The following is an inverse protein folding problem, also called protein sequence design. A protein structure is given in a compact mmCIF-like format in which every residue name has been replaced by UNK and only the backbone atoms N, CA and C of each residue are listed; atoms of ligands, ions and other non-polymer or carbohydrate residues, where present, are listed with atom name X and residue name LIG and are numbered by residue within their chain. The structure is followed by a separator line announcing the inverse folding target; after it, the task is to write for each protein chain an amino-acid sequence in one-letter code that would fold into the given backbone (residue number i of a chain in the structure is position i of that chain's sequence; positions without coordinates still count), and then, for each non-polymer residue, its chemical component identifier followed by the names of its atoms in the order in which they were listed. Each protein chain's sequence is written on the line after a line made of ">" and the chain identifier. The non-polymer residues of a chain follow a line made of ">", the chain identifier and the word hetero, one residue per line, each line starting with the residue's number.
data_IF_272561459599
#
_entry.id   IF_272561459599
#
_cell.length_a   1.000
_cell.length_b   1.000
_cell.length_c   1.000
_cell.angle_alpha   90.00
_cell.angle_beta   90.00
_cell.angle_gamma   90.00
#
_symmetry.space_group_name_H-M   'P 1'
#
loop_
_entity.id
_entity.type
_entity.pdbx_description
1 polymer ?
#
# COMPACT_ATOMS: atom_id res chain seq x y z
N UNK A 1 0.85 31.78 15.63
CA UNK A 1 0.35 31.16 16.36
C UNK A 1 -0.28 29.79 15.76
N UNK A 2 0.71 28.65 16.01
CA UNK A 2 0.05 27.69 15.24
C UNK A 2 -1.47 26.68 15.29
N UNK A 3 -2.27 26.58 14.65
CA UNK A 3 -3.42 26.01 14.57
C UNK A 3 -3.67 25.19 15.70
N UNK A 4 -2.39 24.17 15.84
CA UNK A 4 -2.39 22.72 16.43
C UNK A 4 -2.27 23.05 17.95
N UNK A 5 -2.18 24.63 18.22
CA UNK A 5 -1.64 24.84 19.67
C UNK A 5 -3.31 25.75 20.24
N UNK A 6 -4.22 25.54 19.24
CA UNK A 6 -5.67 25.62 19.98
C UNK A 6 -6.13 24.91 20.52
N UNK A 7 -7.02 24.85 21.96
CA UNK A 7 -7.17 24.00 22.47
C UNK A 7 -8.35 23.35 22.06
N UNK A 8 -8.35 21.82 21.65
CA UNK A 8 -9.91 21.07 21.31
C UNK A 8 -11.37 21.93 21.72
N UNK A 9 -11.91 22.39 20.76
CA UNK A 9 -12.71 23.22 20.93
C UNK A 9 -14.27 22.50 21.75
N UNK A 10 -13.79 21.26 22.02
CA UNK A 10 -14.85 20.73 23.03
C UNK A 10 -13.82 20.11 24.56
N UNK A 11 -12.65 20.11 24.63
CA UNK A 11 -12.29 19.80 25.84
C UNK A 11 -12.06 17.98 25.96
N UNK A 12 -12.31 17.55 25.03
CA UNK A 12 -12.30 16.11 25.57
C UNK A 12 -11.54 15.44 24.41
N UNK A 13 -11.05 14.54 25.28
CA UNK A 13 -9.28 13.74 24.87
C UNK A 13 -9.80 12.86 23.89
N UNK A 14 -8.75 12.09 22.99
CA UNK A 14 -9.33 11.30 22.20
C UNK A 14 -9.77 9.79 22.78
N UNK A 15 -10.97 9.44 22.16
CA UNK A 15 -12.29 8.84 22.62
C UNK A 15 -11.89 7.64 22.36
N UNK A 16 -11.76 5.98 22.49
CA UNK A 16 -12.00 4.87 22.06
C UNK A 16 -13.10 4.32 22.14
N UNK A 17 -13.97 4.09 21.35
CA UNK A 17 -15.17 2.78 21.36
C UNK A 17 -14.71 1.85 21.21
N UNK A 18 -14.68 1.11 22.33
CA UNK A 18 -14.21 -0.41 21.95
C UNK A 18 -15.50 -0.96 22.34
N UNK A 19 -16.02 -1.57 21.01
CA UNK A 19 -17.26 -2.75 20.97
C UNK A 19 -17.01 -3.95 19.89
N UNK A 20 -18.06 -4.56 20.65
CA UNK A 20 -18.66 -6.21 19.41
C UNK A 20 -19.23 -5.99 18.34
N UNK A 21 -19.47 -7.08 17.88
CA UNK A 21 -20.45 -7.36 16.44
C UNK A 21 -21.87 -6.67 17.59
N UNK A 22 -22.90 -5.85 16.78
CA UNK A 22 -23.82 -5.49 17.15
C UNK A 22 -24.48 -4.99 18.44
N UNK A 23 -23.17 -4.29 19.29
CA UNK A 23 -22.97 -3.70 20.48
C UNK A 23 -23.33 -2.36 20.07
N UNK A 24 -24.29 -1.45 18.85
CA UNK A 24 -24.14 -0.62 18.64
C UNK A 24 -23.24 1.05 18.42
N UNK A 25 -22.14 0.95 17.99
CA UNK A 25 -20.87 1.42 18.04
C UNK A 25 -21.28 2.66 17.01
N UNK A 26 -22.30 2.20 15.85
CA UNK A 26 -22.74 2.95 14.76
C UNK A 26 -23.89 3.80 15.63
N UNK A 27 -24.42 3.83 16.79
CA UNK A 27 -25.59 4.80 17.50
C UNK A 27 -24.90 5.60 18.27
N UNK A 28 -23.57 4.99 19.24
CA UNK A 28 -23.01 5.58 19.82
C UNK A 28 -22.43 7.06 19.24
N UNK A 29 -21.67 6.08 18.09
CA UNK A 29 -21.33 7.93 16.51
C UNK A 29 -22.25 8.43 16.18
N UNK A 30 -23.55 8.50 16.20
CA UNK A 30 -24.70 9.18 16.05
C UNK A 30 -24.61 9.97 16.81
N UNK A 31 -24.61 9.66 17.86
CA UNK A 31 -24.73 10.59 19.00
C UNK A 31 -23.96 11.60 19.18
N UNK A 32 -22.56 11.52 18.81
CA UNK A 32 -20.84 12.25 19.12
C UNK A 32 -21.24 13.00 18.32
N UNK A 33 -21.64 12.63 16.93
CA UNK A 33 -21.61 13.92 15.79
C UNK A 33 -22.79 14.38 15.73
N UNK A 34 -23.60 14.27 16.72
CA UNK A 34 -25.18 15.03 17.10
C UNK A 34 -24.71 15.74 18.06
N UNK A 35 -24.00 15.96 18.97
CA UNK A 35 -23.22 16.84 20.31
C UNK A 35 -22.18 17.64 19.54
N UNK A 36 -21.86 17.64 18.64
CA UNK A 36 -20.55 18.31 17.95
C UNK A 36 -20.96 19.29 17.30
N UNK A 37 -22.27 18.58 16.71
CA UNK A 37 -23.15 19.54 15.63
C UNK A 37 -23.91 20.87 16.68
N UNK A 38 -24.54 20.06 17.53
CA UNK A 38 -25.31 21.47 18.94
C UNK A 38 -23.75 22.13 19.24
N UNK A 39 -22.86 21.93 19.69
CA UNK A 39 -22.22 22.55 20.06
C UNK A 39 -21.30 23.73 18.83
N UNK A 40 -20.59 23.40 17.53
CA UNK A 40 -20.02 24.05 16.88
C UNK A 40 -20.69 24.74 16.06
N UNK A 41 -21.87 23.84 15.40
CA UNK A 41 -22.96 24.23 14.44
C UNK A 41 -21.89 24.35 12.57
N UNK A 42 -20.51 23.55 12.90
CA UNK A 42 -19.89 23.53 11.68
C UNK A 42 -20.02 22.23 11.32
N UNK A 43 -20.88 21.55 10.37
CA UNK A 43 -20.64 20.82 10.08
C UNK A 43 -19.53 20.20 8.68
N UNK A 44 -19.20 20.86 8.27
CA UNK A 44 -17.95 20.89 7.00
C UNK A 44 -16.61 20.88 7.54
N UNK A 45 -16.60 21.25 9.26
CA UNK A 45 -15.25 20.84 9.95
C UNK A 45 -15.38 19.30 10.72
N UNK A 46 -16.05 18.54 10.50
CA UNK A 46 -16.41 17.21 10.89
C UNK A 46 -15.75 16.76 9.79
N UNK A 47 -15.13 15.79 10.19
CA UNK A 47 -14.47 14.81 9.18
C UNK A 47 -15.07 13.71 9.72
N UNK A 48 -15.61 12.35 9.27
CA UNK A 48 -16.29 11.10 9.52
C UNK A 48 -15.69 10.32 8.48
N UNK A 49 -14.76 9.54 8.82
CA UNK A 49 -14.12 7.79 8.31
C UNK A 49 -14.85 6.80 7.97
N UNK A 50 -14.64 6.00 7.06
CA UNK A 50 -15.02 4.55 7.31
C UNK A 50 -14.38 3.81 6.40
N UNK A 51 -14.47 2.32 6.67
CA UNK A 51 -13.42 2.03 5.42
C UNK A 51 -14.41 1.15 4.07
N UNK A 52 -15.92 1.97 4.16
CA UNK A 52 -16.65 1.04 3.00
C UNK A 52 -17.32 2.62 2.53
N UNK A 53 -17.77 2.56 0.87
CA UNK A 53 -18.96 3.53 0.80
C UNK A 53 -20.21 3.50 1.09
N UNK A 54 -20.57 2.25 0.87
CA UNK A 54 -22.13 1.52 2.23
C UNK A 54 -22.02 2.35 3.69
N UNK A 55 -21.07 1.89 4.32
CA UNK A 55 -21.19 2.40 5.61
C UNK A 55 -21.06 3.94 5.42
N UNK A 56 -20.39 4.47 4.86
CA UNK A 56 -20.32 5.81 4.92
C UNK A 56 -22.08 6.42 4.46
N UNK A 57 -22.71 6.07 4.05
CA UNK A 57 -23.63 6.30 3.38
C UNK A 57 -25.05 5.94 4.65
N UNK A 58 -25.03 4.52 4.92
CA UNK A 58 -25.80 4.60 6.17
C UNK A 58 -25.23 5.25 7.25
N UNK A 59 -24.09 5.51 7.66
CA UNK A 59 -23.91 6.15 8.78
C UNK A 59 -24.39 7.54 8.46
N UNK A 60 -24.46 8.69 7.49
CA UNK A 60 -25.00 9.62 6.91
C UNK A 60 -26.59 9.85 6.82
N UNK A 61 -26.70 8.70 6.90
CA UNK A 61 -28.37 8.59 6.68
C UNK A 61 -28.94 8.39 8.46
N UNK A 62 -28.42 7.52 9.08
CA UNK A 62 -28.71 7.66 10.35
C UNK A 62 -28.30 9.14 11.12
N UNK A 63 -27.54 9.91 10.52
CA UNK A 63 -27.45 11.40 11.12
C UNK A 63 -28.51 12.24 11.07
N UNK A 64 -28.76 12.61 9.42
CA UNK A 64 -29.56 13.22 9.05
C UNK A 64 -31.40 12.69 9.39
N UNK A 65 -31.13 11.03 9.50
CA UNK A 65 -32.84 10.71 10.09
C UNK A 65 -32.97 11.30 11.46
N UNK A 66 -31.88 11.25 12.38
CA UNK A 66 -31.66 11.47 13.80
C UNK A 66 -32.49 13.37 13.66
N UNK A 67 -31.74 13.77 12.96
CA UNK A 67 -31.93 15.75 12.67
C UNK A 67 -34.10 15.88 12.04
N UNK A 68 -33.92 14.87 10.99
CA UNK A 68 -34.90 15.07 10.93
C UNK A 68 -36.33 14.54 11.65
N UNK A 69 -36.68 13.68 12.35
CA UNK A 69 -37.35 12.90 13.24
C UNK A 69 -37.52 14.08 14.33
N UNK A 70 -36.04 14.44 14.83
CA UNK A 70 -36.10 16.05 15.77
C UNK A 70 -36.67 16.78 15.40
N UNK A 71 -36.61 17.26 14.25
CA UNK A 71 -37.27 18.65 13.74
C UNK A 71 -38.73 18.33 13.72
N UNK A 72 -39.14 17.27 13.69
CA UNK A 72 -41.03 17.04 13.50
C UNK A 72 -42.01 17.57 14.53
N UNK A 73 -41.71 17.73 15.91
CA UNK A 73 -41.81 18.02 17.03
C UNK A 73 -41.28 18.35 17.81
N UNK A 74 -41.66 18.86 18.96
CA UNK A 74 -40.65 18.96 20.40
C UNK A 74 -40.78 17.85 21.08
N UNK A 75 -41.64 16.96 20.95
CA UNK A 75 -42.18 15.28 21.35
C UNK A 75 -40.82 14.87 20.88
N UNK A 76 -40.60 14.44 19.64
CA UNK A 76 -39.82 14.37 18.77
C UNK A 76 -38.21 14.54 18.97
N UNK A 77 -38.05 15.60 19.10
CA UNK A 77 -36.89 16.32 19.63
C UNK A 77 -36.37 15.57 21.05
N UNK A 78 -37.58 15.89 21.72
CA UNK A 78 -37.28 15.27 23.55
C UNK A 78 -36.77 13.52 22.95
N UNK A 79 -37.38 12.55 22.50
CA UNK A 79 -37.44 11.31 22.75
C UNK A 79 -36.07 11.21 21.93
N UNK A 80 -35.34 12.41 20.80
CA UNK A 80 -34.02 11.89 19.96
C UNK A 80 -32.96 12.45 20.92
N UNK A 81 -33.31 13.46 21.54
CA UNK A 81 -32.23 13.92 22.78
C UNK A 81 -31.92 12.81 23.83
N UNK A 82 -32.89 12.17 24.18
CA UNK A 82 -33.38 11.04 25.37
C UNK A 82 -32.28 9.68 24.43
N UNK A 83 -32.65 9.72 23.26
CA UNK A 83 -31.86 8.48 22.17
C UNK A 83 -29.99 8.18 22.72
N UNK A 84 -29.94 9.56 21.97
CA UNK A 84 -28.73 10.09 21.49
C UNK A 84 -27.82 10.63 22.34
N UNK A 85 -28.46 10.95 23.04
CA UNK A 85 -27.84 11.44 25.27
C UNK A 85 -27.34 12.94 24.16
N UNK A 86 -28.15 13.42 23.72
CA UNK A 86 -27.80 14.90 23.07
C UNK A 86 -28.22 16.39 23.93
N UNK A 87 -27.62 16.83 24.61
CA UNK A 87 -28.74 18.06 25.54
C UNK A 87 -28.98 19.20 24.61
N UNK A 88 -29.65 19.43 24.96
CA UNK A 88 -30.72 20.90 24.41
C UNK A 88 -30.59 21.14 23.06
N UNK A 89 -31.14 19.93 22.42
CA UNK A 89 -31.68 19.39 21.63
C UNK A 89 -33.48 19.65 21.64
N UNK A 90 -33.88 20.29 21.10
CA UNK A 90 -34.92 20.96 20.50
C UNK A 90 -35.05 21.28 19.34
N UNK A 91 -36.99 20.95 19.15
CA UNK A 91 -37.27 20.93 17.44
C UNK A 91 -36.33 21.96 16.31
N UNK A 92 -36.16 22.94 17.43
CA UNK A 92 -35.62 24.81 16.33
C UNK A 92 -34.49 24.12 15.59
N UNK A 93 -33.51 24.03 16.72
CA UNK A 93 -32.28 23.71 16.85
C UNK A 93 -31.89 22.19 16.26
N UNK A 94 -32.86 21.27 15.63
CA UNK A 94 -32.66 20.37 15.05
C UNK A 94 -32.88 20.79 13.55
N UNK A 95 -33.81 21.32 13.27
CA UNK A 95 -34.43 21.87 12.28
C UNK A 95 -33.14 22.71 11.52
N UNK A 96 -32.87 23.83 12.31
CA UNK A 96 -31.37 24.93 12.37
C UNK A 96 -30.26 23.46 11.64
N UNK A 97 -29.51 22.86 12.71
CA UNK A 97 -28.58 21.64 11.98
C UNK A 97 -29.19 21.07 10.91
N UNK A 98 -30.00 20.50 10.87
CA UNK A 98 -31.23 19.75 9.48
C UNK A 98 -30.59 20.79 8.27
N UNK A 99 -31.23 21.86 8.37
CA UNK A 99 -30.75 23.00 6.75
C UNK A 99 -29.46 22.85 6.97
N UNK A 100 -28.53 23.64 7.93
CA UNK A 100 -27.39 23.83 7.77
C UNK A 100 -26.62 22.46 7.12
N UNK A 101 -27.13 21.44 7.32
CA UNK A 101 -26.46 19.81 7.33
C UNK A 101 -26.79 19.19 5.75
N UNK A 102 -27.90 20.04 4.88
CA UNK A 102 -28.26 20.01 4.02
C UNK A 102 -27.20 21.11 3.38
N UNK A 103 -27.61 22.43 3.11
CA UNK A 103 -27.38 23.50 2.62
C UNK A 103 -25.47 22.62 2.06
N UNK A 104 -24.82 22.18 3.45
CA UNK A 104 -22.93 21.90 3.18
C UNK A 104 -22.67 20.60 2.76
N UNK A 105 -24.24 19.62 2.33
CA UNK A 105 -23.78 18.30 1.75
C UNK A 105 -22.76 18.40 0.65
N UNK A 106 -21.64 19.01 0.04
CA UNK A 106 -20.97 19.29 -0.86
C UNK A 106 -19.97 19.19 -0.50
N UNK A 107 -19.55 20.10 0.77
CA UNK A 107 -18.58 20.27 1.65
C UNK A 107 -18.30 19.35 2.64
N UNK A 108 -19.03 18.37 3.24
CA UNK A 108 -18.95 17.55 4.08
C UNK A 108 -18.12 16.09 4.04
N UNK A 109 -17.19 15.93 5.25
CA UNK A 109 -16.27 14.86 4.94
C UNK A 109 -16.60 13.99 5.79
N UNK A 110 -17.85 13.07 5.13
CA UNK A 110 -18.16 12.10 5.25
C UNK A 110 -18.37 10.81 4.24
N UNK A 111 -17.37 9.99 4.40
CA UNK A 111 -16.57 9.15 3.46
C UNK A 111 -15.62 8.29 3.55
N UNK A 112 -15.32 7.67 2.86
CA UNK A 112 -14.18 6.62 3.32
C UNK A 112 -12.22 7.12 3.23
N UNK A 113 -12.18 6.69 3.96
CA UNK A 113 -10.30 6.72 4.17
C UNK A 113 -9.96 6.96 2.81
N UNK A 114 -9.69 6.17 1.34
CA UNK A 114 -9.26 6.31 0.42
C UNK A 114 -10.14 7.82 -0.60
N UNK A 115 -11.11 7.87 0.07
CA UNK A 115 -11.62 9.03 -0.61
C UNK A 115 -11.31 10.43 0.23
N UNK A 116 -10.68 10.62 1.29
CA UNK A 116 -10.07 11.38 1.96
C UNK A 116 -8.85 11.27 1.77
N UNK A 117 -7.72 10.62 1.26
CA UNK A 117 -6.45 10.61 1.17
C UNK A 117 -5.98 10.98 -0.42
N UNK A 118 -7.58 10.25 -1.17
CA UNK A 118 -7.81 10.99 -2.37
C UNK A 118 -7.81 12.41 -2.65
N UNK A 119 -8.38 12.90 -1.75
CA UNK A 119 -8.83 14.59 -1.64
C UNK A 119 -7.60 15.44 -0.80
N UNK A 120 -6.68 15.17 0.08
CA UNK A 120 -5.70 15.77 0.63
C UNK A 120 -4.53 15.37 -0.45
N UNK A 121 -4.28 14.30 -1.38
CA UNK A 121 -3.59 14.19 -2.21
C UNK A 121 -3.56 15.40 -3.43
N UNK A 122 -5.19 15.16 -3.98
CA UNK A 122 -5.30 16.28 -5.12
C UNK A 122 -5.19 17.70 -4.27
N UNK A 123 -5.16 18.23 -3.17
CA UNK A 123 -5.05 19.17 -2.84
C UNK A 123 -3.46 20.12 -2.90
N UNK A 124 -2.46 19.13 -2.94
CA UNK A 124 -1.05 19.13 -2.52
C UNK A 124 -0.39 18.36 -3.52
N UNK A 125 -0.48 17.99 -4.76
CA UNK A 125 -0.08 17.10 -5.29
C UNK A 125 1.51 17.57 -5.96
N UNK A 126 2.22 18.99 -5.41
CA UNK A 126 3.37 18.83 -6.25
C UNK A 126 4.14 18.42 -4.91
N UNK A 127 4.07 18.45 -3.79
CA UNK A 127 4.39 18.22 -2.10
C UNK A 127 4.75 16.73 -1.86
N UNK A 128 3.92 15.76 -2.90
CA UNK A 128 4.24 14.66 -2.98
C UNK A 128 4.75 13.66 -4.97
N UNK A 129 5.33 15.02 -5.44
CA UNK A 129 5.93 14.37 -6.90
C UNK A 129 5.09 13.95 -7.84
N UNK A 130 3.22 14.27 -7.33
CA UNK A 130 2.22 13.52 -8.43
C UNK A 130 1.88 14.55 -9.17
N UNK A 131 1.27 14.49 -10.39
CA UNK A 131 0.26 15.13 -11.28
C UNK A 131 -0.69 15.58 -10.62
N UNK A 132 -1.33 16.56 -10.60
CA UNK A 132 -2.81 17.07 -10.16
C UNK A 132 -3.85 16.46 -10.34
N UNK A 133 -3.61 15.87 -11.68
CA UNK A 133 -4.83 15.22 -12.89
C UNK A 133 -4.52 13.34 -12.47
N UNK A 134 -4.00 13.01 -11.28
CA UNK A 134 -4.31 11.33 -11.42
C UNK A 134 -5.12 10.98 -10.96
N UNK A 135 -5.54 9.83 -12.13
CA UNK A 135 -6.37 8.74 -11.59
C UNK A 135 -6.25 7.77 -10.85
N UNK A 136 -7.37 7.22 -9.72
CA UNK A 136 -6.82 6.09 -9.31
C UNK A 136 -7.01 4.81 -9.81
N UNK A 137 -5.83 4.34 -9.90
CA UNK A 137 -5.94 2.77 -10.91
C UNK A 137 -6.80 1.57 -10.52
N UNK A 138 -8.16 1.84 -11.00
CA UNK A 138 -9.54 0.21 -10.83
C UNK A 138 -8.30 -1.01 -10.57
N UNK A 139 -8.83 -1.67 -9.68
CA UNK A 139 -8.69 -3.07 -10.05
C UNK A 139 -8.27 -4.30 -11.00
N UNK A 140 -9.29 -3.70 -12.34
CA UNK A 140 -9.64 -4.46 -13.46
C UNK A 140 -8.55 -3.61 -14.34
N UNK A 141 -8.16 -3.01 -14.00
CA UNK A 141 -6.85 -2.03 -14.89
C UNK A 141 -5.48 -2.37 -14.36
N UNK A 142 -5.50 -2.90 -13.24
CA UNK A 142 -3.80 -2.44 -12.61
C UNK A 142 -2.98 -3.49 -13.27
N UNK A 143 -3.40 -4.87 -14.11
CA UNK A 143 -2.56 -5.88 -14.67
C UNK A 143 -2.12 -4.82 -16.35
N UNK A 144 -3.34 -3.62 -17.02
CA UNK A 144 -3.07 -3.93 -18.04
C UNK A 144 -2.07 -2.80 -17.98
N UNK A 145 -2.48 -1.47 -16.93
CA UNK A 145 -1.32 -0.26 -16.45
C UNK A 145 -0.03 -0.77 -16.16
N UNK A 146 0.26 -1.98 -15.31
CA UNK A 146 1.36 -2.70 -15.44
C UNK A 146 2.15 -2.70 -16.58
N UNK A 147 1.47 -3.94 -17.35
CA UNK A 147 2.13 -4.26 -18.47
C UNK A 147 2.24 -3.05 -19.43
N UNK A 148 1.68 -1.97 -19.45
CA UNK A 148 2.23 -0.44 -20.21
C UNK A 148 3.20 0.05 -19.67
N UNK A 149 3.26 0.21 -18.48
CA UNK A 149 4.51 0.76 -17.62
C UNK A 149 5.87 -0.33 -18.35
N UNK A 150 5.67 -1.61 -18.55
CA UNK A 150 6.49 -2.38 -18.54
C UNK A 150 7.41 -2.13 -19.78
N UNK A 151 6.38 -1.77 -21.06
CA UNK A 151 6.42 -1.71 -22.48
C UNK A 151 7.60 -0.73 -22.55
N UNK A 152 6.70 0.29 -21.88
CA UNK A 152 7.46 2.11 -21.76
C UNK A 152 9.29 1.44 -21.05
N UNK A 153 9.17 1.01 -20.11
CA UNK A 153 10.65 0.95 -19.41
C UNK A 153 11.36 0.15 -20.32
N UNK A 154 10.87 -1.21 -20.88
CA UNK A 154 11.87 -1.84 -21.92
C UNK A 154 11.92 -1.67 -22.86
N UNK A 155 11.15 -0.26 -23.68
CA UNK A 155 10.99 0.56 -25.10
C UNK A 155 12.17 1.13 -25.21
N UNK A 156 13.28 1.36 -24.12
CA UNK A 156 14.76 1.33 -24.73
C UNK A 156 15.65 -0.07 -24.65
N UNK A 157 16.26 -0.05 -25.68
CA UNK A 157 16.43 -0.85 -26.43
C UNK A 157 17.37 -1.69 -25.74
N UNK A 158 18.58 -0.96 -25.72
CA UNK A 158 20.22 -0.67 -25.63
C UNK A 158 20.06 -1.34 -24.00
N UNK A 159 19.69 -0.39 -23.37
CA UNK A 159 19.20 -0.92 -21.77
C UNK A 159 18.16 -2.11 -21.44
N UNK A 160 17.74 -2.38 -22.21
CA UNK A 160 16.65 -3.61 -22.04
C UNK A 160 17.39 -4.98 -22.40
N UNK A 161 18.51 -4.84 -23.34
CA UNK A 161 18.88 -6.34 -23.41
C UNK A 161 20.24 -6.30 -22.58
N UNK A 162 20.95 -5.09 -21.82
CA UNK A 162 21.32 -5.46 -20.88
C UNK A 162 21.01 -5.85 -19.19
N UNK A 163 19.43 -5.38 -19.31
CA UNK A 163 18.91 -5.91 -18.10
C UNK A 163 18.39 -7.10 -18.45
N UNK A 164 17.71 -7.31 -19.18
CA UNK A 164 17.61 -9.04 -19.81
C UNK A 164 18.47 -10.03 -19.17
N UNK A 165 19.78 -9.45 -19.69
CA UNK A 165 21.02 -10.55 -19.62
C UNK A 165 21.21 -10.08 -17.72
N UNK A 166 20.94 -9.75 -17.62
CA UNK A 166 21.30 -10.02 -15.88
C UNK A 166 20.27 -10.38 -15.24
N UNK A 167 19.10 -9.85 -15.56
CA UNK A 167 18.06 -10.64 -15.33
C UNK A 167 17.99 -12.14 -15.20
N UNK A 168 18.14 -12.32 -16.50
CA UNK A 168 18.31 -14.48 -16.72
C UNK A 168 19.23 -14.92 -15.65
N UNK A 169 20.43 -14.19 -14.97
CA UNK A 169 21.75 -14.56 -14.66
C UNK A 169 21.22 -15.02 -13.17
N UNK A 170 20.43 -13.72 -12.65
CA UNK A 170 19.46 -13.38 -11.33
C UNK A 170 18.37 -14.36 -10.85
N UNK A 171 17.67 -15.12 -12.21
CA UNK A 171 16.62 -15.98 -12.51
C UNK A 171 17.61 -17.31 -12.78
N UNK A 172 18.15 -17.76 -13.05
CA UNK A 172 19.13 -19.04 -12.94
C UNK A 172 18.64 -19.42 -14.75
N UNK A 173 18.24 -18.74 -15.84
CA UNK A 173 18.02 -19.15 -16.84
C UNK A 173 16.55 -19.68 -16.85
N UNK A 174 15.43 -19.09 -16.11
CA UNK A 174 14.12 -19.77 -16.10
C UNK A 174 13.25 -19.21 -17.16
N UNK A 175 13.24 -20.06 -18.05
CA UNK A 175 11.50 -20.16 -19.37
C UNK A 175 11.63 -18.77 -19.60
N UNK A 176 11.79 -18.80 -20.53
CA UNK A 176 12.06 -17.12 -22.00
C UNK A 176 10.16 -16.89 -21.65
N UNK A 177 9.86 -18.29 -21.90
CA UNK A 177 8.21 -17.80 -22.11
C UNK A 177 7.01 -17.33 -21.00
N UNK A 178 7.91 -16.76 -20.09
CA UNK A 178 6.84 -16.38 -19.14
C UNK A 178 7.97 -15.16 -18.59
N UNK A 179 8.82 -14.15 -19.11
CA UNK A 179 9.96 -13.65 -18.69
C UNK A 179 8.79 -11.98 -18.00
N UNK A 180 7.83 -11.50 -18.53
CA UNK A 180 7.06 -10.90 -17.72
C UNK A 180 6.29 -11.25 -16.37
N UNK A 181 5.90 -12.29 -15.70
CA UNK A 181 5.59 -13.15 -15.07
C UNK A 181 6.44 -13.13 -13.93
N UNK A 182 7.88 -13.84 -14.17
CA UNK A 182 8.88 -13.89 -14.03
C UNK A 182 9.65 -12.47 -12.99
N UNK A 183 9.68 -11.28 -14.22
CA UNK A 183 10.15 -10.26 -13.79
C UNK A 183 8.99 -9.48 -12.37
N UNK A 184 7.62 -9.33 -12.71
CA UNK A 184 6.64 -8.90 -12.17
C UNK A 184 6.63 -10.11 -10.32
N UNK A 185 6.93 -11.13 -10.53
CA UNK A 185 7.39 -11.81 -9.17
C UNK A 185 8.37 -11.29 -8.87
N UNK A 186 9.63 -10.95 -9.59
CA UNK A 186 11.23 -10.54 -9.13
C UNK A 186 10.90 -9.09 -8.08
N UNK A 187 10.19 -8.18 -8.81
CA UNK A 187 10.18 -6.90 -8.57
C UNK A 187 8.93 -7.01 -7.40
N UNK A 188 7.98 -7.26 -7.33
CA UNK A 188 7.59 -7.60 -6.36
C UNK A 188 8.01 -8.08 -5.21
N UNK A 189 9.06 -9.32 -5.05
CA UNK A 189 9.44 -9.84 -3.99
C UNK A 189 10.56 -8.56 -3.18
N UNK A 190 11.49 -8.05 -4.24
CA UNK A 190 12.44 -7.47 -4.55
C UNK A 190 11.83 -6.00 -3.58
N UNK A 191 11.46 -5.47 -4.05
CA UNK A 191 10.77 -3.78 -3.94
C UNK A 191 10.04 -3.68 -2.43
N UNK A 192 9.62 -4.59 -0.95
CA UNK A 192 9.74 -4.51 0.00
C UNK A 192 11.19 -4.00 0.82
N UNK A 193 11.83 -4.64 -0.20
CA UNK A 193 13.94 -5.19 0.20
C UNK A 193 14.06 -3.18 -0.22
N UNK A 194 13.69 -3.09 -1.57
CA UNK A 194 14.48 -1.68 -1.71
C UNK A 194 13.91 -0.44 -0.90
N UNK A 195 12.72 -0.47 -0.76
CA UNK A 195 11.88 0.48 0.51
C UNK A 195 12.26 0.15 1.69
N UNK A 196 13.18 -0.68 2.36
CA UNK A 196 13.39 -1.05 3.43
C UNK A 196 14.87 -0.23 3.79
N UNK A 197 15.79 -0.36 2.56
CA UNK A 197 16.79 0.17 2.01
C UNK A 197 17.24 1.00 1.12
N UNK A 198 17.02 2.02 1.07
CA UNK A 198 16.68 3.10 -0.24
C UNK A 198 18.15 3.38 -0.69
N UNK A 199 18.90 3.07 0.21
CA UNK A 199 20.44 4.06 -0.66
C UNK A 199 20.80 2.71 -1.59
N UNK A 200 20.97 4.00 -2.72
CA UNK A 200 21.07 2.91 -4.02
C UNK A 200 22.80 2.26 -4.50
N UNK A 201 23.37 2.96 -3.06
CA UNK A 201 24.72 2.58 -2.87
C UNK A 201 25.19 1.23 -2.16
N UNK A 202 24.26 1.09 -1.32
CA UNK A 202 23.75 -0.55 -0.66
C UNK A 202 23.73 -1.75 -1.72
N UNK A 203 23.39 -1.24 -2.99
CA UNK A 203 22.83 -2.63 -3.79
C UNK A 203 24.11 -2.43 -4.99
N UNK A 204 24.82 -0.88 -5.28
CA UNK A 204 25.64 -0.96 -6.47
C UNK A 204 27.01 -1.24 -6.31
N UNK A 205 27.22 -1.49 -4.80
CA UNK A 205 28.73 -1.85 -4.48
C UNK A 205 29.50 -3.84 -3.68
N UNK A 206 29.64 -4.07 -4.53
CA UNK A 206 29.71 -5.86 -3.84
C UNK A 206 30.56 -5.55 -2.73
N UNK A 207 31.37 -4.77 -2.67
CA UNK A 207 32.19 -4.29 -0.93
C UNK A 207 31.09 -4.22 0.19
N UNK A 208 30.00 -3.29 -0.20
CA UNK A 208 29.34 -2.98 0.64
C UNK A 208 28.21 -4.23 1.24
N UNK A 209 27.87 -5.11 0.09
CA UNK A 209 26.85 -6.46 0.37
C UNK A 209 27.51 -7.36 0.80
N UNK A 210 28.92 -7.71 0.42
CA UNK A 210 30.45 -8.30 1.16
C UNK A 210 31.14 -7.44 1.56
N UNK A 211 31.25 -7.25 2.50
CA UNK A 211 32.31 -6.69 3.29
C UNK A 211 33.90 -7.31 3.26
N UNK A 212 33.82 -8.76 2.71
CA UNK A 212 34.78 -9.28 2.64
C UNK A 212 34.35 -10.15 1.35
N UNK A 213 35.04 -9.93 0.05
CA UNK A 213 34.59 -10.47 -1.00
C UNK A 213 34.72 -12.03 -0.70
N UNK A 214 33.38 -12.74 -1.25
CA UNK A 214 33.17 -14.16 -1.03
C UNK A 214 34.62 -14.83 -1.36
N UNK A 215 35.25 -15.96 -1.29
CA UNK A 215 36.00 -16.64 -2.23
C UNK A 215 36.24 -17.19 -3.52
N UNK A 216 34.79 -17.14 -4.03
CA UNK A 216 34.28 -17.39 -5.48
C UNK A 216 34.51 -16.47 -6.35
N UNK A 217 34.10 -14.72 -5.81
CA UNK A 217 34.20 -13.67 -6.75
C UNK A 217 35.89 -13.27 -6.83
N UNK A 218 36.19 -14.06 -5.99
CA UNK A 218 38.04 -13.23 -6.02
C UNK A 218 39.05 -14.26 -6.89
N UNK A 219 38.69 -14.85 -7.79
CA UNK A 219 39.79 -16.01 -8.26
C UNK A 219 39.43 -16.36 -9.51
N UNK A 220 40.11 -16.64 -10.33
CA UNK A 220 40.48 -17.19 -11.89
C UNK A 220 39.94 -18.53 -11.21
N UNK A 221 38.91 -19.27 -10.97
CA UNK A 221 38.35 -20.44 -10.82
C UNK A 221 38.53 -21.26 -12.26
N UNK A 222 38.56 -22.40 -12.77
CA UNK A 222 38.25 -23.32 -13.56
C UNK A 222 37.08 -24.17 -13.01
N UNK A 223 35.96 -23.41 -13.24
CA UNK A 223 34.30 -23.73 -13.12
C UNK A 223 34.55 -24.81 -13.99
N UNK A 224 34.70 -24.89 -15.21
CA UNK A 224 34.91 -26.76 -16.02
C UNK A 224 35.28 -27.67 -14.85
N UNK A 225 36.57 -27.52 -14.30
CA UNK A 225 37.12 -28.09 -13.33
C UNK A 225 36.14 -28.53 -12.09
N UNK A 226 35.77 -27.30 -11.27
CA UNK A 226 34.73 -27.77 -10.25
C UNK A 226 33.70 -28.25 -10.61
N UNK A 227 32.95 -27.83 -11.74
CA UNK A 227 32.09 -28.49 -12.64
C UNK A 227 32.08 -30.24 -11.92
N UNK A 228 33.60 -30.56 -12.75
CA UNK A 228 34.15 -31.87 -13.28
C UNK A 228 34.03 -32.47 -11.71
N UNK A 229 34.56 -32.18 -10.81
CA UNK A 229 34.85 -32.44 -9.22
C UNK A 229 33.77 -33.01 -8.46
N UNK A 230 32.64 -31.65 -8.90
CA UNK A 230 31.43 -31.99 -8.09
C UNK A 230 30.84 -33.19 -8.56
N UNK A 231 30.72 -33.76 -10.59
CA UNK A 231 30.12 -34.68 -10.33
C UNK A 231 30.90 -35.80 -10.17
N UNK A 232 31.89 -35.93 -10.23
CA UNK A 232 32.96 -37.00 -9.83
C UNK A 232 32.76 -37.44 -8.17
N UNK A 233 32.72 -36.25 -7.90
CA UNK A 233 32.14 -36.56 -5.91
C UNK A 233 30.34 -37.09 -5.40
N UNK A 234 30.27 -36.72 -6.86
CA UNK A 234 28.46 -37.26 -6.12
C UNK A 234 28.49 -38.82 -6.17
N UNK A 235 27.79 -39.21 -4.93
CA UNK A 235 27.65 -40.58 -4.84
C UNK A 235 26.51 -41.11 -5.78
N UNK A 236 27.29 -42.74 -6.78
CA UNK A 236 26.11 -42.73 -7.49
C UNK A 236 24.84 -42.87 -7.06
N UNK A 237 23.98 -42.92 -8.24
CA UNK A 237 22.51 -42.37 -8.65
C UNK A 237 21.63 -43.30 -7.52
N UNK A 238 22.39 -44.04 -6.87
CA UNK A 238 21.67 -45.45 -6.21
C UNK A 238 21.66 -44.75 -4.52
N UNK A 239 21.87 -43.47 -4.28
CA UNK A 239 22.28 -43.26 -2.91
C UNK A 239 20.85 -42.00 -2.88
N UNK A 240 20.02 -42.61 -2.32
CA UNK A 240 18.39 -42.36 -1.76
C UNK A 240 17.66 -41.06 -2.28
N UNK A 241 18.58 -39.93 -3.00
CA UNK A 241 17.49 -38.80 -3.59
C UNK A 241 17.60 -38.44 -4.60
N UNK A 242 17.22 -39.31 -5.54
CA UNK A 242 16.50 -38.68 -7.41
C UNK A 242 16.44 -37.45 -7.26
N UNK A 243 15.79 -36.45 -6.30
CA UNK A 243 15.77 -34.92 -6.14
C UNK A 243 17.11 -34.34 -6.09
N UNK A 244 17.90 -34.48 -4.98
CA UNK A 244 18.89 -34.22 -4.60
C UNK A 244 20.32 -34.11 -5.76
N UNK A 245 20.06 -35.35 -6.55
CA UNK A 245 20.83 -35.68 -7.98
C UNK A 245 20.89 -34.57 -8.88
N UNK A 246 19.31 -34.28 -8.95
CA UNK A 246 18.86 -33.69 -10.01
C UNK A 246 18.96 -31.98 -9.86
N UNK A 247 19.17 -31.71 -8.94
CA UNK A 247 18.89 -30.46 -8.17
C UNK A 247 20.71 -29.88 -8.35
N UNK A 248 22.05 -30.89 -7.90
CA UNK A 248 23.19 -30.71 -8.25
C UNK A 248 23.50 -30.94 -9.46
N UNK A 249 23.13 -31.71 -10.27
CA UNK A 249 23.61 -31.68 -11.97
C UNK A 249 22.67 -30.57 -12.74
N UNK A 250 21.71 -29.74 -12.19
CA UNK A 250 21.07 -28.92 -12.83
C UNK A 250 21.98 -26.96 -11.97
N UNK A 251 22.18 -27.36 -11.41
CA UNK A 251 23.34 -26.37 -11.09
C UNK A 251 24.49 -26.29 -11.55
N UNK A 252 24.83 -27.74 -11.33
CA UNK A 252 26.00 -27.94 -12.63
C UNK A 252 26.34 -27.08 -13.57
N UNK A 253 25.12 -27.48 -14.15
CA UNK A 253 25.19 -27.10 -15.61
C UNK A 253 24.69 -25.23 -15.34
N UNK A 254 24.29 -24.50 -13.95
CA UNK A 254 23.99 -23.33 -14.15
C UNK A 254 25.31 -22.86 -13.86
N UNK A 255 25.86 -22.94 -12.88
CA UNK A 255 27.47 -22.60 -12.33
C UNK A 255 28.32 -21.38 -13.88
N UNK A 256 28.68 -22.64 -15.01
CA UNK A 256 29.37 -21.77 -15.68
C UNK A 256 28.71 -20.74 -16.34
N UNK A 257 27.49 -19.85 -16.15
CA UNK A 257 27.13 -18.50 -16.50
C UNK A 257 27.21 -17.80 -15.49
N UNK A 258 28.00 -18.15 -14.54
CA UNK A 258 28.30 -16.80 -13.48
C UNK A 258 29.84 -16.43 -13.37
N UNK A 259 30.91 -17.86 -14.65
CA UNK A 259 32.03 -17.19 -14.63
C UNK A 259 32.27 -15.57 -15.11
N UNK A 260 33.34 -15.13 -14.85
CA UNK A 260 33.49 -13.72 -15.26
C UNK A 260 33.81 -14.05 -16.81
N UNK A 261 33.94 -14.89 -17.11
CA UNK A 261 34.50 -15.17 -19.06
C UNK A 261 33.11 -15.58 -19.27
N UNK A 262 32.09 -15.74 -19.06
CA UNK A 262 30.78 -16.38 -19.90
C UNK A 262 29.97 -14.69 -20.29
N UNK A 263 30.23 -13.42 -19.57
CA UNK A 263 29.94 -12.05 -19.82
C UNK A 263 30.62 -11.17 -20.25
N UNK A 264 32.38 -11.52 -20.58
CA UNK A 264 33.11 -10.15 -21.16
C UNK A 264 33.32 -9.30 -20.45
N UNK A 265 32.51 -9.60 -19.00
CA UNK A 265 32.97 -8.57 -17.66
C UNK A 265 33.74 -8.71 -16.16
N UNK A 266 34.65 -8.22 -16.02
CA UNK A 266 35.50 -8.22 -15.08
C UNK A 266 34.70 -7.70 -14.05
N UNK A 267 33.98 -8.51 -13.11
CA UNK A 267 33.37 -8.09 -11.84
C UNK A 267 34.25 -7.62 -10.37
N UNK A 268 35.51 -7.88 -10.63
CA UNK A 268 36.43 -6.62 -9.86
C UNK A 268 36.71 -5.75 -9.69
N UNK A 269 36.29 -5.26 -10.80
CA UNK A 269 35.77 -3.35 -11.29
C UNK A 269 34.97 -2.90 -11.13
N UNK A 270 33.43 -3.47 -10.72
CA UNK A 270 32.20 -2.98 -9.82
C UNK A 270 32.03 -2.96 -8.44
#
# INVERSE_FOLDING_TARGET
>A
MNPADQPSPAGEKNLLIEASAGSGKTHDLVGRILRLLMTFRQPDQIIALTFTRKAAGEFFDRILGALARAAESEEAARKTAEEYRVEGLDRNSALALLRLAIDSLHRLSLGTLDSFYSRVLRTFPAEFGINGNFEVIQEAKETTVQREVFDVVLSDLEKAEEFLGAFRQATFGADEKQLLAHLERFVGRFHRLLLACPDRDAWSRPTAIWPEAPWWLAANFDLDDIVKRLRQGMPSAEAQHKSAAKGIEKFAQELPLFSNGATGRDFSTL
#
